data_IF_271076439018
#
_entry.id   IF_271076439018
#
_cell.length_a   1.000
_cell.length_b   1.000
_cell.length_c   1.000
_cell.angle_alpha   90.00
_cell.angle_beta   90.00
_cell.angle_gamma   90.00
#
_symmetry.space_group_name_H-M   'P 1'
#
loop_
_entity.id
_entity.type
_entity.pdbx_description
1 polymer ?
#
# COMPACT_ATOMS: atom_id res chain seq x y z
N UNK A 1 -3.97 17.92 9.98
CA UNK A 1 -2.86 18.57 8.96
C UNK A 1 -2.26 17.33 9.04
N UNK A 2 -0.78 16.79 10.17
CA UNK A 2 -0.70 15.50 9.76
C UNK A 2 -0.50 14.23 9.03
N UNK A 3 -2.24 14.18 9.38
CA UNK A 3 -2.63 12.99 8.81
C UNK A 3 -3.10 13.11 6.95
N UNK A 4 -2.74 14.58 7.07
CA UNK A 4 -3.94 14.57 5.65
C UNK A 4 -2.60 14.26 4.83
N UNK A 5 -1.27 15.60 4.85
CA UNK A 5 0.00 15.50 4.20
C UNK A 5 0.61 14.09 4.22
N UNK A 6 0.44 13.02 5.20
CA UNK A 6 1.03 11.77 5.05
C UNK A 6 0.71 11.15 4.55
N UNK A 7 -0.93 11.26 4.29
CA UNK A 7 -1.81 10.58 3.11
C UNK A 7 -1.23 11.20 1.32
N UNK A 8 -1.32 12.20 1.26
CA UNK A 8 -1.13 13.02 0.07
C UNK A 8 0.43 12.24 -0.12
N UNK A 9 1.42 12.62 0.38
CA UNK A 9 3.08 11.84 0.55
C UNK A 9 2.52 10.43 0.07
N UNK A 10 1.53 9.56 0.68
CA UNK A 10 1.76 8.23 0.84
C UNK A 10 1.26 8.08 -1.04
N UNK A 11 0.39 8.79 -1.33
CA UNK A 11 -0.47 8.84 -2.64
C UNK A 11 0.76 9.24 -4.04
N UNK A 12 1.37 10.14 -3.38
CA UNK A 12 2.45 10.51 -4.36
C UNK A 12 3.20 9.26 -4.50
N UNK A 13 3.84 8.61 -3.73
CA UNK A 13 4.47 7.67 -3.64
C UNK A 13 4.28 6.55 -4.75
N UNK A 14 3.03 5.74 -4.21
CA UNK A 14 2.19 5.22 -5.31
C UNK A 14 2.00 5.29 -6.41
N UNK A 15 1.84 6.79 -7.00
CA UNK A 15 1.52 7.11 -7.93
C UNK A 15 3.03 7.44 -8.74
N UNK A 16 4.33 7.93 -8.26
CA UNK A 16 5.33 7.34 -8.86
C UNK A 16 5.68 6.12 -8.81
N UNK A 17 5.65 5.24 -7.82
CA UNK A 17 5.97 4.23 -8.08
C UNK A 17 5.19 2.73 -9.24
N UNK A 18 4.11 3.54 -9.66
CA UNK A 18 2.94 2.68 -10.23
C UNK A 18 3.72 3.60 -11.58
N UNK A 19 4.12 4.28 -11.70
CA UNK A 19 4.80 5.10 -13.38
C UNK A 19 5.67 4.85 -13.34
N UNK A 20 6.67 3.71 -12.74
CA UNK A 20 8.44 3.74 -12.41
C UNK A 20 8.30 2.03 -12.75
N UNK A 21 7.57 1.58 -12.25
CA UNK A 21 7.73 -0.18 -12.45
C UNK A 21 6.04 -0.42 -12.61
N UNK A 22 6.16 -2.12 -13.21
CA UNK A 22 5.22 -2.35 -13.70
C UNK A 22 3.96 -2.71 -11.83
N UNK A 23 2.61 -3.23 -11.94
CA UNK A 23 2.04 -3.07 -11.13
C UNK A 23 1.88 -3.96 -9.80
N UNK A 24 3.26 -5.10 -10.13
CA UNK A 24 3.08 -5.68 -8.25
C UNK A 24 4.03 -4.79 -7.62
N UNK A 25 4.71 -3.31 -8.27
CA UNK A 25 5.79 -2.25 -7.33
C UNK A 25 4.91 -1.77 -6.13
N UNK A 26 3.08 -1.89 -6.34
CA UNK A 26 2.38 -1.43 -5.07
C UNK A 26 2.26 -2.35 -4.10
N UNK A 27 2.12 -3.39 -4.60
CA UNK A 27 2.75 -4.49 -3.25
C UNK A 27 3.75 -4.10 -2.24
N UNK A 28 4.83 -4.10 -3.03
CA UNK A 28 6.27 -4.32 -2.77
C UNK A 28 6.17 -2.70 -1.89
N UNK A 29 6.09 -1.88 -2.63
CA UNK A 29 5.94 -0.33 -1.83
C UNK A 29 5.10 -0.22 -0.43
N UNK A 30 3.97 -0.74 -0.36
CA UNK A 30 3.28 -1.19 0.63
C UNK A 30 4.08 -1.81 1.64
N UNK A 31 3.99 -3.20 1.68
CA UNK A 31 5.18 -3.66 2.48
C UNK A 31 6.19 -3.06 3.00
N UNK A 32 7.20 -2.47 1.98
CA UNK A 32 8.62 -1.18 2.57
C UNK A 32 7.98 -0.47 3.65
N UNK A 33 7.02 0.53 2.76
CA UNK A 33 6.70 1.09 3.89
C UNK A 33 6.49 0.80 5.39
N UNK A 34 5.40 0.00 5.26
CA UNK A 34 4.81 -0.79 6.40
C UNK A 34 6.14 -1.28 7.15
N UNK A 35 7.26 -1.46 6.76
CA UNK A 35 8.60 -2.19 7.13
C UNK A 35 9.01 -1.34 7.67
N UNK A 36 9.67 -0.24 7.30
CA UNK A 36 10.24 0.96 7.30
C UNK A 36 9.78 1.96 8.47
N UNK A 37 8.46 2.28 8.73
CA UNK A 37 7.32 3.18 9.27
C UNK A 37 6.72 2.71 9.55
N UNK A 38 5.90 1.44 10.65
CA UNK A 38 5.48 0.82 11.32
C UNK A 38 4.41 1.59 12.46
N UNK A 39 5.09 2.40 12.93
CA UNK A 39 4.02 3.57 13.58
C UNK A 39 3.24 4.69 12.91
N UNK A 40 3.59 5.00 11.77
CA UNK A 40 3.27 5.83 10.97
C UNK A 40 2.37 5.62 10.16
N UNK A 41 2.03 4.69 9.81
CA UNK A 41 1.24 3.69 8.47
C UNK A 41 0.35 2.78 8.77
N UNK A 42 -1.19 2.68 8.44
CA UNK A 42 -1.59 1.51 8.81
C UNK A 42 -1.90 0.52 7.19
N UNK A 43 -2.61 -0.81 7.25
CA UNK A 43 -2.57 -1.21 6.12
C UNK A 43 -3.78 -0.33 5.49
N UNK A 44 -5.19 -0.34 6.29
CA UNK A 44 -5.74 0.61 5.80
C UNK A 44 -5.52 1.90 5.06
N UNK A 45 -4.57 2.71 5.63
CA UNK A 45 -4.32 3.98 5.12
C UNK A 45 -3.78 3.99 3.97
N UNK A 46 -2.52 2.97 4.08
CA UNK A 46 -1.77 2.24 2.76
C UNK A 46 -2.29 1.91 1.55
N UNK A 47 -3.65 0.77 1.88
CA UNK A 47 -4.90 0.72 0.35
C UNK A 47 -5.51 1.88 0.01
N UNK A 48 -5.69 3.14 1.35
CA UNK A 48 -6.36 3.77 0.78
C UNK A 48 -5.91 4.95 -0.12
N UNK A 49 -4.58 4.95 0.02
CA UNK A 49 -3.53 6.16 -0.86
C UNK A 49 -3.59 5.32 -2.08
N UNK A 50 -3.19 3.74 -2.02
CA UNK A 50 -2.80 3.00 -3.49
C UNK A 50 -4.44 3.11 -3.63
N UNK A 51 -5.46 3.12 -3.64
CA UNK A 51 -7.03 3.37 -4.73
C UNK A 51 -6.86 4.34 -4.89
N UNK A 52 -6.57 5.87 -4.32
CA UNK A 52 -6.63 7.21 -4.65
C UNK A 52 -5.68 7.57 -5.51
N UNK A 53 -4.26 7.23 -5.50
CA UNK A 53 -3.41 7.35 -6.56
C UNK A 53 -3.99 6.69 -7.74
N UNK A 54 -4.34 4.99 -7.92
CA UNK A 54 -4.64 4.87 -8.96
C UNK A 54 -5.71 5.34 -9.45
N UNK A 55 -7.47 5.78 -8.79
CA UNK A 55 -7.81 6.73 -9.05
C UNK A 55 -7.69 8.23 -9.88
N UNK A 56 -6.40 8.70 -8.77
CA UNK A 56 -6.01 9.82 -9.88
C UNK A 56 -5.36 9.52 -11.07
N UNK A 57 -4.59 8.25 -11.61
CA UNK A 57 -3.98 8.41 -12.66
C UNK A 57 -5.23 7.94 -13.58
N UNK A 58 -6.48 7.27 -13.30
CA UNK A 58 -7.55 6.72 -14.21
C UNK A 58 -8.31 8.19 -14.57
N UNK A 59 -8.47 9.22 -13.57
CA UNK A 59 -9.16 10.37 -13.91
C UNK A 59 -8.38 11.12 -14.57
N UNK A 60 -7.12 11.30 -14.42
CA UNK A 60 -6.11 12.19 -15.29
C UNK A 60 -6.10 11.36 -16.79
N UNK A 61 -5.92 10.09 -17.01
CA UNK A 61 -6.03 9.30 -18.30
C UNK A 61 -7.25 9.66 -18.92
N UNK A 62 -8.37 9.71 -18.53
CA UNK A 62 -9.53 10.03 -18.36
C UNK A 62 -10.35 11.50 -19.55
N UNK A 63 -9.17 12.72 -18.34
CA UNK A 63 -9.29 13.92 -19.26
C UNK A 63 -8.36 13.85 -20.50
N UNK A 64 -7.10 13.63 -20.62
CA UNK A 64 -6.62 13.50 -22.14
C UNK A 64 -6.47 12.46 -23.25
N UNK A 65 -6.91 11.24 -22.80
CA UNK A 65 -7.20 10.32 -23.34
C UNK A 65 -9.03 9.68 -23.43
N UNK A 66 -8.79 8.75 -24.58
CA UNK A 66 -10.07 8.25 -24.84
C UNK A 66 -10.55 6.64 -24.17
N UNK A 67 -9.91 7.09 -22.57
CA UNK A 67 -10.36 5.72 -21.56
C UNK A 67 -12.00 5.54 -21.79
N UNK A 68 -12.82 6.22 -21.80
CA UNK A 68 -14.09 6.07 -21.99
C UNK A 68 -14.35 4.93 -22.96
N UNK A 69 -13.99 5.36 -24.24
CA UNK A 69 -14.55 4.72 -25.21
C UNK A 69 -13.74 3.33 -25.04
N UNK A 70 -12.38 2.77 -24.68
CA UNK A 70 -11.76 1.84 -24.24
C UNK A 70 -12.50 1.09 -23.63
N UNK A 71 -12.58 1.45 -22.10
CA UNK A 71 -13.63 0.96 -20.95
C UNK A 71 -14.86 0.43 -21.61
N UNK A 72 -15.71 1.25 -22.94
CA UNK A 72 -17.13 1.01 -23.38
C UNK A 72 -16.70 -0.23 -24.11
N UNK A 73 -15.46 -0.64 -24.87
CA UNK A 73 -15.24 -1.43 -25.97
C UNK A 73 -14.89 -2.86 -25.27
N UNK A 74 -13.85 -2.55 -24.29
CA UNK A 74 -13.07 -3.78 -23.70
C UNK A 74 -14.24 -4.35 -22.43
N UNK A 75 -15.21 -3.40 -21.76
CA UNK A 75 -16.54 -3.63 -21.33
C UNK A 75 -17.90 -4.28 -22.20
N UNK A 76 -17.57 -4.08 -23.42
CA UNK A 76 -18.76 -4.90 -24.70
C UNK A 76 -18.23 -6.34 -24.83
N UNK A 77 -16.87 -6.79 -24.72
CA UNK A 77 -16.17 -7.65 -25.18
C UNK A 77 -16.72 -8.57 -23.73
N UNK A 78 -16.54 -8.43 -22.79
CA UNK A 78 -17.13 -9.19 -21.34
C UNK A 78 -18.17 -8.54 -21.02
N UNK A 79 -19.02 -8.14 -21.64
CA UNK A 79 -20.93 -8.13 -21.05
C UNK A 79 -21.04 -6.94 -20.23
N UNK A 80 -19.68 -6.40 -19.86
CA UNK A 80 -19.84 -5.39 -18.28
C UNK A 80 -19.83 -3.83 -18.51
N UNK A 81 -20.54 -3.25 -17.96
CA UNK A 81 -20.26 -1.57 -18.13
C UNK A 81 -18.80 -1.24 -17.71
N UNK A 82 -18.39 -0.60 -19.13
CA UNK A 82 -17.00 0.27 -18.31
C UNK A 82 -16.47 0.66 -16.79
N UNK A 83 -17.92 1.12 -16.50
CA UNK A 83 -17.01 2.03 -15.65
C UNK A 83 -17.00 0.95 -14.16
N UNK A 84 -17.63 -0.32 -14.44
CA UNK A 84 -17.41 -1.63 -13.28
C UNK A 84 -15.86 -2.10 -13.53
N UNK A 85 -15.78 -2.03 -14.64
CA UNK A 85 -14.12 -2.33 -15.13
C UNK A 85 -13.20 -1.92 -14.28
N UNK A 86 -13.69 -0.07 -14.19
CA UNK A 86 -12.84 0.76 -14.03
C UNK A 86 -12.48 0.93 -12.17
N UNK A 87 -13.78 0.45 -11.35
CA UNK A 87 -14.14 0.14 -10.47
C UNK A 87 -13.00 -0.86 -9.97
N UNK A 88 -13.20 -1.89 -10.73
CA UNK A 88 -12.40 -2.86 -10.32
C UNK A 88 -10.71 -2.62 -10.34
N UNK A 89 -10.52 -2.42 -11.16
CA UNK A 89 -9.16 -1.65 -11.27
C UNK A 89 -8.69 -1.28 -10.14
N UNK A 90 -9.80 -0.10 -9.48
CA UNK A 90 -8.96 0.45 -8.32
C UNK A 90 -8.78 -0.01 -7.23
N UNK A 91 -10.27 -1.40 -6.86
CA UNK A 91 -10.47 -2.15 -6.06
C UNK A 91 -9.46 -3.20 -6.07
N UNK A 92 -8.45 -3.89 -6.97
CA UNK A 92 -7.21 -4.87 -7.06
C UNK A 92 -6.04 -3.96 -6.73
N UNK A 93 -5.88 -2.31 -7.08
CA UNK A 93 -5.21 -1.42 -6.16
C UNK A 93 -4.96 -1.59 -4.90
N UNK A 94 -6.24 -1.56 -4.51
CA UNK A 94 -6.71 -1.40 -3.30
C UNK A 94 -6.12 -2.68 -2.12
N UNK A 95 -6.61 -3.88 -3.12
CA UNK A 95 -5.98 -4.88 -2.42
C UNK A 95 -5.07 -5.71 -2.19
N UNK A 96 -3.82 -5.41 -3.37
CA UNK A 96 -2.69 -5.23 -3.77
C UNK A 96 -1.96 -5.10 -2.50
N UNK A 97 -2.06 -3.23 -2.29
CA UNK A 97 -1.78 -2.84 -1.30
C UNK A 97 -1.53 -3.34 -0.03
N UNK A 98 -3.24 -3.67 0.35
CA UNK A 98 -3.70 -4.06 1.63
C UNK A 98 -2.96 -5.74 1.97
N UNK A 99 -2.68 -6.24 0.61
CA UNK A 99 -2.18 -7.66 0.84
C UNK A 99 -0.34 -7.74 1.05
N UNK A 100 -0.02 -6.77 0.81
CA UNK A 100 1.48 -6.30 0.65
C UNK A 100 1.65 -5.79 2.23
N UNK A 101 0.70 -5.21 2.91
CA UNK A 101 0.95 -4.28 4.25
C UNK A 101 0.51 -6.02 5.39
N UNK A 102 0.01 -6.36 5.07
CA UNK A 102 -0.40 -7.31 5.58
C UNK A 102 0.98 -8.70 5.91
N UNK A 103 1.17 -9.74 4.53
CA UNK A 103 2.73 -9.76 4.70
C UNK A 103 3.55 -9.04 5.67
N UNK A 104 3.98 -7.50 5.47
CA UNK A 104 4.77 -7.22 6.39
C UNK A 104 4.08 -6.90 7.69
N UNK A 105 2.98 -7.26 7.93
CA UNK A 105 3.09 -7.57 9.68
C UNK A 105 2.95 -9.21 10.05
N UNK A 106 2.92 -9.58 9.39
CA UNK A 106 2.97 -11.20 9.82
C UNK A 106 4.98 -11.30 9.54
N UNK A 107 5.44 -10.93 8.49
CA UNK A 107 7.32 -11.15 8.59
C UNK A 107 7.83 -10.68 9.78
N UNK A 108 7.22 -8.83 10.43
CA UNK A 108 7.64 -8.80 11.56
C UNK A 108 7.06 -9.56 13.07
N UNK A 109 6.14 -10.13 12.93
CA UNK A 109 5.53 -11.35 14.17
C UNK A 109 6.28 -12.10 14.35
N UNK A 110 6.74 -13.15 12.67
CA UNK A 110 8.03 -14.15 13.06
C UNK A 110 9.21 -12.94 13.64
N UNK A 111 9.47 -12.37 13.06
CA UNK A 111 11.15 -11.81 13.28
C UNK A 111 11.42 -11.22 14.63
N UNK A 112 9.73 -10.96 15.65
CA UNK A 112 9.49 -10.41 17.01
C UNK A 112 9.93 -11.73 17.74
N UNK A 113 9.21 -13.05 17.47
CA UNK A 113 9.53 -14.17 17.91
C UNK A 113 10.26 -14.81 17.83
N UNK A 114 11.94 -14.42 16.82
CA UNK A 114 12.90 -15.01 16.89
C UNK A 114 13.92 -14.33 17.56
N UNK A 115 13.87 -13.73 18.59
CA UNK A 115 14.65 -12.59 18.92
C UNK A 115 14.47 -13.15 20.44
N UNK A 116 15.25 -13.87 20.93
CA UNK A 116 15.54 -14.44 22.40
C UNK A 116 14.99 -13.21 23.05
N UNK A 117 14.68 -13.28 24.16
CA UNK A 117 14.39 -12.20 25.59
C UNK A 117 15.45 -12.62 26.35
N UNK A 118 15.79 -11.73 25.92
CA UNK A 118 17.20 -10.97 26.77
C UNK A 118 17.43 -11.57 28.21
N UNK A 119 17.67 -12.39 28.78
CA UNK A 119 17.50 -13.23 29.78
C UNK A 119 17.52 -11.83 30.52
N UNK A 120 16.96 -11.73 31.78
CA UNK A 120 16.85 -10.67 33.06
C UNK A 120 18.65 -10.19 33.37
N UNK A 121 19.17 -8.81 32.69
CA UNK A 121 19.79 -8.61 33.08
C UNK A 121 20.38 -8.65 34.46
N UNK A 122 21.12 -9.65 34.37
CA UNK A 122 21.34 -9.33 36.07
C UNK A 122 21.64 -8.05 36.76
N UNK A 123 21.21 -7.59 37.38
CA UNK A 123 21.71 -6.29 38.32
C UNK A 123 23.34 -6.54 38.72
N UNK A 124 23.64 -5.27 38.36
CA UNK A 124 25.31 -5.86 39.26
C UNK A 124 25.22 -5.99 40.44
N UNK A 125 25.41 -7.13 41.17
CA UNK A 125 25.59 -7.11 42.52
C UNK A 125 26.49 -6.13 43.21
N UNK A 126 25.96 -5.04 43.59
CA UNK A 126 26.84 -4.42 44.36
C UNK A 126 27.09 -4.92 45.67
N UNK A 127 28.59 -5.27 45.19
CA UNK A 127 29.14 -5.57 46.76
C UNK A 127 29.55 -4.50 47.26
N UNK A 128 28.74 -4.04 48.22
CA UNK A 128 29.33 -3.07 49.05
C UNK A 128 30.02 -3.82 50.18
N UNK A 129 31.12 -2.87 50.91
CA UNK A 129 32.21 -3.51 51.42
C UNK A 129 32.03 -1.71 52.42
#
# INVERSE_FOLDING_TARGET
>A
MRATIRFVWTALVFALATWLAPWPAVAAVSALLLLLMPRAFSPVMLASAAAAAWAGILAWTWLYAPLGTLAAEVGGIFHVPGGVLMALSVAIAFGLAWGGAEVALVVRARDARRQPTAGPREAPTALGS
#
